data_IF_910570838226
#
_entry.id   IF_910570838226
#
_cell.length_a   1.000
_cell.length_b   1.000
_cell.length_c   1.000
_cell.angle_alpha   90.00
_cell.angle_beta   90.00
_cell.angle_gamma   90.00
#
_symmetry.space_group_name_H-M   'P 1'
#
loop_
_entity.id
_entity.type
_entity.pdbx_description
1 polymer ?
#
# COMPACT_ATOMS: atom_id res chain seq x y z
N UNK A 1 -4.37 -13.48 -95.55
CA UNK A 1 -2.82 -14.07 -95.82
C UNK A 1 -2.04 -13.68 -94.54
N UNK A 2 -1.46 -15.36 -94.44
CA UNK A 2 0.09 -15.18 -93.92
C UNK A 2 0.16 -14.53 -92.30
N UNK A 3 0.43 -15.79 -91.18
CA UNK A 3 1.10 -16.51 -90.39
C UNK A 3 1.78 -15.70 -89.25
N UNK A 4 1.95 -15.98 -87.92
CA UNK A 4 2.78 -16.16 -87.26
C UNK A 4 2.70 -15.92 -85.82
N UNK A 5 3.33 -17.30 -84.95
CA UNK A 5 3.11 -17.72 -84.13
C UNK A 5 4.35 -16.58 -82.96
N UNK A 6 3.72 -15.77 -81.88
CA UNK A 6 5.40 -15.77 -80.84
C UNK A 6 5.12 -15.79 -79.67
N UNK A 7 5.47 -17.06 -78.77
CA UNK A 7 5.56 -17.40 -77.40
C UNK A 7 6.49 -16.42 -76.76
N UNK A 8 6.03 -15.76 -75.80
CA UNK A 8 6.87 -14.92 -74.34
C UNK A 8 6.49 -15.43 -73.19
N UNK A 9 7.98 -15.90 -72.71
CA UNK A 9 7.82 -17.19 -71.94
C UNK A 9 7.73 -15.92 -70.51
N UNK A 10 6.66 -16.31 -69.37
CA UNK A 10 6.56 -15.51 -67.95
C UNK A 10 7.02 -16.13 -66.88
N UNK A 11 7.96 -16.08 -66.41
CA UNK A 11 8.45 -16.01 -64.87
C UNK A 11 7.15 -16.10 -64.09
N UNK A 12 7.04 -17.15 -62.86
CA UNK A 12 6.56 -16.59 -61.89
C UNK A 12 6.83 -17.68 -60.67
N UNK A 13 6.87 -16.92 -59.62
CA UNK A 13 7.58 -17.29 -58.14
C UNK A 13 6.59 -18.41 -57.27
N UNK A 14 7.30 -18.98 -56.73
CA UNK A 14 6.70 -19.68 -55.13
C UNK A 14 7.96 -20.01 -54.01
N UNK A 15 7.62 -20.35 -52.70
CA UNK A 15 7.10 -19.69 -51.89
C UNK A 15 7.82 -20.11 -50.36
N UNK A 16 8.14 -19.35 -49.62
CA UNK A 16 8.84 -19.06 -48.61
C UNK A 16 8.05 -19.47 -47.41
N UNK A 17 8.22 -20.92 -46.91
CA UNK A 17 7.21 -21.34 -45.88
C UNK A 17 7.90 -20.79 -44.60
N UNK A 18 7.15 -20.49 -43.26
CA UNK A 18 6.98 -19.79 -42.12
C UNK A 18 6.24 -20.59 -41.24
N UNK A 19 7.31 -21.18 -40.55
CA UNK A 19 6.92 -22.05 -39.48
C UNK A 19 6.65 -21.20 -38.05
N UNK A 20 5.35 -20.99 -37.53
CA UNK A 20 5.12 -20.43 -36.40
C UNK A 20 5.43 -21.00 -35.41
N UNK A 21 6.36 -21.39 -34.26
CA UNK A 21 6.03 -21.70 -32.18
C UNK A 21 5.28 -20.62 -32.03
N UNK A 22 4.15 -20.90 -31.12
CA UNK A 22 3.78 -20.29 -30.17
C UNK A 22 4.65 -19.75 -28.71
N UNK A 23 5.09 -18.45 -28.74
CA UNK A 23 5.39 -18.50 -27.56
C UNK A 23 4.74 -18.11 -26.43
N UNK A 24 4.80 -19.10 -25.76
CA UNK A 24 4.22 -19.24 -24.24
C UNK A 24 4.43 -18.18 -23.73
N UNK A 25 3.73 -16.90 -23.07
CA UNK A 25 4.23 -15.99 -22.71
C UNK A 25 3.84 -16.23 -20.77
N UNK A 26 4.25 -16.74 -19.78
CA UNK A 26 3.60 -16.63 -18.63
C UNK A 26 3.37 -15.12 -18.25
N UNK A 27 2.00 -14.98 -18.25
CA UNK A 27 1.57 -13.56 -17.39
C UNK A 27 2.02 -13.73 -15.97
N UNK A 28 2.99 -12.93 -15.56
CA UNK A 28 3.30 -12.27 -14.63
C UNK A 28 1.61 -11.57 -14.01
N UNK A 29 1.58 -12.21 -13.24
CA UNK A 29 0.22 -11.59 -11.86
C UNK A 29 0.88 -10.27 -11.96
N UNK A 30 0.19 -9.15 -12.24
CA UNK A 30 0.41 -7.64 -11.76
C UNK A 30 -0.54 -7.51 -10.44
N UNK A 31 0.17 -7.76 -9.45
CA UNK A 31 -0.17 -7.11 -7.97
C UNK A 31 1.05 -7.30 -7.26
N UNK A 32 2.39 -6.87 -7.47
CA UNK A 32 2.83 -7.00 -6.26
C UNK A 32 3.64 -5.67 -5.95
N UNK A 33 3.42 -4.54 -6.14
CA UNK A 33 3.59 -3.36 -5.90
C UNK A 33 3.60 -3.12 -4.38
N UNK A 34 4.71 -2.52 -3.42
CA UNK A 34 4.26 -2.28 -1.99
C UNK A 34 3.15 -0.96 -2.36
N UNK A 35 2.32 -1.10 -1.10
CA UNK A 35 1.83 0.29 -0.53
C UNK A 35 2.30 1.19 0.69
N UNK A 36 3.12 0.18 1.65
CA UNK A 36 3.62 0.45 2.68
C UNK A 36 4.96 0.26 2.40
N UNK A 37 6.10 1.33 2.81
CA UNK A 37 7.28 1.17 3.36
C UNK A 37 7.55 1.05 4.83
N UNK A 38 7.82 0.03 5.82
CA UNK A 38 8.23 0.31 7.40
C UNK A 38 9.54 0.14 7.59
N UNK A 39 10.40 1.37 7.97
CA UNK A 39 11.83 1.34 8.51
C UNK A 39 11.95 0.96 10.03
N UNK A 40 12.58 0.10 9.82
CA UNK A 40 13.67 0.28 11.84
C UNK A 40 14.71 0.82 11.15
N UNK A 41 15.06 2.12 12.25
CA UNK A 41 16.40 2.40 12.35
C UNK A 41 17.06 1.80 13.78
N UNK A 42 17.68 1.09 14.15
CA UNK A 42 18.52 0.39 15.36
C UNK A 42 19.66 1.25 15.90
N UNK A 43 18.91 1.69 17.20
CA UNK A 43 20.08 2.21 17.98
C UNK A 43 21.29 1.90 18.29
N UNK A 44 21.75 1.33 17.88
CA UNK A 44 23.34 1.18 17.76
C UNK A 44 24.16 1.50 16.70
N UNK A 45 23.10 2.16 15.75
CA UNK A 45 23.70 2.73 13.97
C UNK A 45 23.70 1.85 13.18
N UNK A 46 23.38 0.10 13.29
CA UNK A 46 22.76 -0.60 12.36
C UNK A 46 22.52 -0.36 11.21
N UNK A 47 22.47 -0.93 10.39
CA UNK A 47 21.62 -0.57 9.12
C UNK A 47 20.21 -0.79 9.05
N UNK A 48 19.89 0.34 8.31
CA UNK A 48 18.24 0.44 8.37
C UNK A 48 17.53 -0.80 7.84
N UNK A 49 16.56 -1.44 8.27
CA UNK A 49 15.82 -2.72 7.99
C UNK A 49 14.47 -1.86 7.57
N UNK A 50 14.69 -2.51 6.36
CA UNK A 50 13.16 -2.13 5.26
C UNK A 50 12.23 -3.26 5.20
N UNK A 51 10.87 -2.91 5.29
CA UNK A 51 10.17 -4.01 5.09
C UNK A 51 9.28 -3.23 4.09
N UNK A 52 8.75 -4.27 3.34
CA UNK A 52 7.21 -3.44 1.95
C UNK A 52 6.67 -4.39 2.08
N UNK A 53 5.52 -3.60 1.80
CA UNK A 53 4.01 -4.58 2.04
C UNK A 53 2.97 -3.87 0.38
N UNK A 54 2.74 -4.53 0.14
CA UNK A 54 1.48 -4.72 -0.89
C UNK A 54 0.61 -4.66 0.10
N UNK A 55 -0.67 -4.50 -1.00
CA UNK A 55 -1.95 -4.47 -0.29
C UNK A 55 -2.75 -5.86 0.00
N UNK A 56 -2.27 -6.87 -0.21
CA UNK A 56 -2.90 -8.28 0.00
C UNK A 56 -1.52 -8.81 1.21
N UNK A 57 0.16 -8.47 1.28
CA UNK A 57 0.21 -8.47 2.49
C UNK A 57 -0.17 -8.10 4.29
N UNK A 58 -0.92 -6.73 3.30
CA UNK A 58 -1.54 -5.76 5.21
C UNK A 58 -2.61 -6.31 5.22
N UNK A 59 -3.78 -7.00 4.37
CA UNK A 59 -4.93 -8.24 4.36
C UNK A 59 -4.65 -8.94 5.11
N UNK A 60 -3.61 -9.88 5.19
CA UNK A 60 -2.59 -11.41 5.62
C UNK A 60 -2.75 -10.80 7.28
N UNK A 61 -2.16 -9.74 7.66
CA UNK A 61 -1.82 -9.51 9.31
C UNK A 61 -3.19 -9.29 10.01
N UNK A 62 -3.27 -9.56 11.34
CA UNK A 62 -4.43 -9.65 11.83
C UNK A 62 -4.66 -8.08 12.15
N UNK A 63 -6.58 -8.02 11.40
CA UNK A 63 -7.20 -7.40 10.81
C UNK A 63 -7.67 -6.74 11.94
N UNK A 64 -8.09 -5.64 12.16
CA UNK A 64 -8.74 -4.63 13.20
C UNK A 64 -9.98 -3.99 12.49
N UNK A 65 -11.22 -3.47 13.02
CA UNK A 65 -11.78 -2.71 12.85
C UNK A 65 -12.45 -1.73 13.66
N UNK A 66 -12.75 -0.38 13.56
CA UNK A 66 -13.88 0.01 15.05
C UNK A 66 -14.29 0.92 13.71
N UNK A 67 -15.52 1.78 14.71
CA UNK A 67 -16.55 2.80 13.94
C UNK A 67 -16.12 4.11 15.16
N UNK A 68 -15.93 5.21 13.94
CA UNK A 68 -15.74 6.45 14.94
C UNK A 68 -16.23 7.43 13.75
N UNK A 69 -16.47 8.93 15.11
CA UNK A 69 -16.35 9.95 13.94
C UNK A 69 -15.05 10.61 13.94
N UNK A 70 -14.72 11.67 12.33
CA UNK A 70 -13.47 12.18 12.42
C UNK A 70 -14.18 13.77 12.18
N UNK A 71 -13.18 15.10 12.26
CA UNK A 71 -13.15 16.17 11.74
C UNK A 71 -12.92 16.21 10.47
N UNK A 72 -12.66 15.22 9.56
CA UNK A 72 -12.48 15.33 8.13
C UNK A 72 -13.61 14.92 7.57
N UNK A 73 -14.84 13.97 8.04
CA UNK A 73 -15.81 13.04 7.35
C UNK A 73 -16.81 13.63 7.70
N UNK A 74 -18.00 13.41 7.25
CA UNK A 74 -19.24 13.18 8.03
C UNK A 74 -19.79 12.11 8.74
N UNK A 75 -20.17 12.43 10.04
CA UNK A 75 -21.31 11.64 10.27
C UNK A 75 -20.25 10.09 10.80
N UNK A 76 -20.40 8.71 11.30
CA UNK A 76 -19.71 7.81 12.01
C UNK A 76 -19.32 7.19 10.47
N UNK A 77 -18.03 6.70 10.94
CA UNK A 77 -17.05 5.51 9.66
C UNK A 77 -16.84 4.36 10.24
N UNK A 78 -16.93 3.25 9.33
CA UNK A 78 -16.32 2.41 9.94
C UNK A 78 -15.11 2.14 8.84
N UNK A 79 -13.99 1.96 10.15
CA UNK A 79 -12.46 1.60 9.48
C UNK A 79 -11.99 -0.06 9.58
N UNK A 80 -11.40 -0.41 8.36
CA UNK A 80 -11.08 -1.89 8.86
C UNK A 80 -9.18 -1.74 8.19
N UNK A 81 -8.67 -2.17 8.76
CA UNK A 81 -6.99 -2.13 8.39
C UNK A 81 -6.32 -2.85 9.45
N UNK A 82 -5.09 -2.88 9.68
CA UNK A 82 -4.42 -3.35 10.77
C UNK A 82 -3.84 -2.40 11.81
N UNK A 83 -4.06 -3.10 12.88
CA UNK A 83 -3.46 -1.93 14.13
C UNK A 83 -2.10 -2.04 13.98
N UNK A 84 -2.18 -0.60 14.42
CA UNK A 84 -0.37 -0.18 14.92
C UNK A 84 0.44 -0.79 15.09
N UNK A 85 -0.42 -1.26 16.02
CA UNK A 85 0.59 -2.37 17.55
C UNK A 85 0.80 -3.61 16.78
N UNK A 86 0.03 -4.47 16.37
CA UNK A 86 0.46 -5.67 15.63
C UNK A 86 1.06 -5.36 14.40
N UNK A 87 1.41 -4.24 13.75
CA UNK A 87 2.09 -3.61 11.94
C UNK A 87 3.78 -3.50 13.20
N UNK A 88 4.14 -2.82 13.87
CA UNK A 88 5.09 -2.83 14.67
C UNK A 88 5.57 -4.19 15.46
N UNK A 89 4.80 -5.04 16.11
CA UNK A 89 5.04 -5.94 16.58
C UNK A 89 5.80 -7.10 15.49
N UNK A 90 5.11 -6.98 14.07
CA UNK A 90 5.28 -7.96 12.71
C UNK A 90 6.79 -7.67 12.46
N UNK A 91 7.39 -6.56 12.58
CA UNK A 91 8.42 -6.03 12.36
C UNK A 91 9.64 -5.73 13.25
N UNK A 92 9.28 -6.08 14.42
CA UNK A 92 10.24 -6.60 15.64
C UNK A 92 9.79 -5.66 16.36
N UNK A 93 9.32 -4.37 16.47
CA UNK A 93 8.79 -3.45 17.44
C UNK A 93 7.51 -3.71 18.83
N UNK A 94 8.68 -3.78 19.83
CA UNK A 94 7.37 -4.64 21.06
C UNK A 94 6.38 -3.15 21.51
N UNK A 95 5.31 -3.43 22.14
CA UNK A 95 4.48 -2.70 22.85
C UNK A 95 4.82 -2.55 23.72
N UNK A 96 5.10 -0.53 24.38
CA UNK A 96 5.55 0.44 25.16
C UNK A 96 7.41 0.24 25.05
N UNK A 97 7.57 0.06 23.79
CA UNK A 97 8.98 0.43 23.41
C UNK A 97 9.00 1.81 23.42
N UNK A 98 9.73 2.34 24.08
CA UNK A 98 10.50 4.29 24.10
C UNK A 98 10.59 4.45 22.42
N UNK A 99 10.01 5.06 21.70
CA UNK A 99 10.43 5.91 20.72
C UNK A 99 9.32 6.23 19.76
N UNK A 100 9.82 6.95 18.59
CA UNK A 100 8.91 7.90 17.62
C UNK A 100 8.37 6.70 16.09
N UNK A 101 7.26 6.62 15.99
CA UNK A 101 6.77 6.10 14.85
C UNK A 101 6.87 8.03 14.18
N UNK A 102 7.36 7.98 13.22
CA UNK A 102 7.62 9.03 11.76
C UNK A 102 6.67 8.42 10.61
N UNK A 103 5.45 8.78 10.14
CA UNK A 103 4.48 8.31 9.41
C UNK A 103 4.54 9.48 7.92
N UNK A 104 4.87 9.17 7.06
CA UNK A 104 5.12 10.16 6.05
C UNK A 104 4.11 9.45 5.06
N UNK A 105 3.80 10.72 4.53
CA UNK A 105 2.63 10.46 3.05
C UNK A 105 3.32 10.76 1.61
N UNK A 106 2.28 10.09 0.57
CA UNK A 106 2.67 10.48 -0.72
C UNK A 106 3.24 11.95 -0.97
N UNK A 107 2.93 13.18 -0.38
CA UNK A 107 3.00 14.52 -0.56
C UNK A 107 4.39 14.62 0.12
N UNK A 108 5.35 14.18 0.83
CA UNK A 108 5.97 14.33 1.95
C UNK A 108 5.74 14.78 3.37
N UNK A 109 4.64 14.51 3.48
CA UNK A 109 3.51 15.48 5.08
C UNK A 109 3.95 14.35 6.07
N UNK A 110 4.55 14.98 6.68
CA UNK A 110 5.08 13.69 7.90
C UNK A 110 4.29 14.37 9.04
N UNK A 111 3.98 13.13 10.00
CA UNK A 111 3.18 13.17 11.66
C UNK A 111 4.63 12.85 13.00
N UNK A 112 4.43 12.83 13.88
CA UNK A 112 5.08 12.00 14.67
C UNK A 112 3.79 11.83 15.55
N UNK A 113 3.79 10.14 15.91
CA UNK A 113 3.19 9.32 16.71
C UNK A 113 3.81 8.67 17.85
N UNK A 114 3.65 8.93 19.22
CA UNK A 114 4.73 7.98 20.17
C UNK A 114 4.44 6.54 20.11
N UNK A 115 5.37 5.82 20.34
CA UNK A 115 5.37 4.41 20.13
C UNK A 115 4.67 4.13 21.11
N UNK A 116 4.15 4.27 22.45
CA UNK A 116 3.09 4.38 23.25
C UNK A 116 1.63 4.78 22.86
N UNK A 117 1.41 4.86 21.85
CA UNK A 117 0.07 5.42 21.14
C UNK A 117 -0.31 4.06 20.85
N UNK A 118 0.88 3.24 19.98
CA UNK A 118 0.74 1.93 19.16
C UNK A 118 0.04 1.00 20.40
N UNK A 119 -0.90 0.81 20.83
CA UNK A 119 -1.22 -0.14 21.49
C UNK A 119 -2.65 -0.80 21.15
N UNK A 120 -3.18 -2.19 21.65
CA UNK A 120 -4.60 -3.13 21.42
C UNK A 120 -6.01 -1.52 21.68
N UNK A 121 -6.15 -1.58 20.63
CA UNK A 121 -7.43 -0.58 20.62
C UNK A 121 -7.19 0.85 20.22
N UNK A 122 -5.70 0.99 20.11
CA UNK A 122 -4.95 2.40 19.60
C UNK A 122 -5.52 2.72 18.28
N UNK A 123 -4.85 3.20 17.65
CA UNK A 123 -4.56 3.67 16.02
C UNK A 123 -4.13 2.54 15.07
N UNK A 124 -5.03 2.76 14.26
CA UNK A 124 -4.43 1.65 13.28
C UNK A 124 -4.38 2.15 11.70
N UNK A 125 -3.29 1.69 10.94
CA UNK A 125 -3.34 1.79 9.74
C UNK A 125 -4.62 1.21 8.81
N UNK A 126 -5.16 1.79 8.55
CA UNK A 126 -6.44 1.51 7.93
C UNK A 126 -6.44 1.49 6.26
N UNK A 127 -7.02 0.33 5.53
CA UNK A 127 -7.26 0.44 3.92
C UNK A 127 -8.28 0.40 3.73
N UNK A 128 -9.32 0.56 4.09
CA UNK A 128 -10.87 0.47 4.17
C UNK A 128 -11.30 1.33 4.70
N UNK A 129 -12.52 2.30 4.55
CA UNK A 129 -13.58 2.84 5.01
C UNK A 129 -14.72 2.66 4.37
N UNK A 130 -15.87 2.55 5.37
CA UNK A 130 -16.99 2.22 4.78
C UNK A 130 -17.36 0.69 4.21
N UNK A 131 -16.88 -0.77 4.40
CA UNK A 131 -16.47 -1.53 3.59
C UNK A 131 -15.80 -1.40 2.05
N UNK A 132 -14.98 -0.22 1.96
CA UNK A 132 -14.56 -0.10 0.56
C UNK A 132 -13.33 0.30 0.47
N UNK A 133 -12.61 0.23 -0.24
CA UNK A 133 -11.14 0.44 -0.14
C UNK A 133 -11.00 2.19 -0.98
N UNK A 134 -10.34 2.86 0.06
CA UNK A 134 -9.78 4.82 -0.07
C UNK A 134 -9.12 4.91 -1.45
N UNK A 135 -9.62 5.73 -2.24
CA UNK A 135 -8.71 5.82 -3.47
C UNK A 135 -7.77 7.17 -3.01
N UNK A 136 -6.52 7.23 -3.38
CA UNK A 136 -5.95 8.58 -3.55
C UNK A 136 -6.62 9.85 -3.38
N UNK A 137 -7.69 10.06 -4.05
CA UNK A 137 -8.48 11.64 -3.87
C UNK A 137 -9.31 11.51 -2.79
N UNK A 138 -9.58 10.33 -2.10
CA UNK A 138 -10.39 10.10 -0.85
C UNK A 138 -9.67 9.69 0.07
N UNK A 139 -8.24 10.26 0.61
CA UNK A 139 -7.82 9.90 1.32
C UNK A 139 -6.92 8.58 2.02
N UNK A 140 -7.02 7.70 0.95
CA UNK A 140 -6.47 6.61 0.57
C UNK A 140 -5.35 6.41 0.04
N UNK A 141 -4.36 5.56 -0.22
CA UNK A 141 -5.16 4.02 -0.23
C UNK A 141 -4.53 3.78 1.28
N UNK A 142 -4.17 4.25 2.08
CA UNK A 142 -3.90 4.19 3.48
C UNK A 142 -4.13 5.32 4.68
N UNK A 143 -4.38 4.95 5.91
CA UNK A 143 -4.94 5.85 6.52
C UNK A 143 -4.49 5.83 8.27
N UNK A 144 -3.46 5.98 9.10
CA UNK A 144 -3.12 5.98 10.19
C UNK A 144 -4.44 6.80 10.84
N UNK A 145 -5.52 5.60 11.53
CA UNK A 145 -6.70 6.69 12.07
C UNK A 145 -6.90 6.30 13.55
N UNK A 146 -7.23 7.27 14.66
CA UNK A 146 -7.43 6.79 16.05
C UNK A 146 -9.26 6.53 16.36
N UNK A 147 -9.46 5.56 17.66
CA UNK A 147 -10.87 5.45 17.32
C UNK A 147 -11.41 6.36 18.73
N UNK A 148 -11.43 7.49 17.83
CA UNK A 148 -11.76 8.80 18.77
C UNK A 148 -13.39 8.72 19.47
N UNK A 149 -14.22 7.71 19.00
CA UNK A 149 -14.94 8.04 20.00
C UNK A 149 -15.29 6.81 21.17
N UNK A 150 -14.20 6.17 21.23
CA UNK A 150 -13.65 5.26 22.10
C UNK A 150 -13.41 5.79 23.59
N UNK A 151 -12.48 6.23 23.29
CA UNK A 151 -11.85 7.43 24.40
C UNK A 151 -11.40 9.00 23.93
N UNK A 152 -11.92 9.70 25.19
CA UNK A 152 -12.08 11.16 25.30
C UNK A 152 -10.77 11.46 25.03
N UNK A 153 -9.36 10.59 25.75
CA UNK A 153 -8.04 10.99 25.26
C UNK A 153 -7.71 11.16 24.25
N UNK A 154 -8.30 10.58 22.94
CA UNK A 154 -8.09 10.45 21.64
C UNK A 154 -8.51 11.69 21.17
N UNK A 155 -9.60 12.65 21.86
CA UNK A 155 -10.34 13.76 20.97
C UNK A 155 -9.54 15.35 21.40
N UNK A 156 -8.21 15.18 21.60
CA UNK A 156 -7.10 16.44 21.59
C UNK A 156 -6.82 16.80 20.02
N UNK A 157 -6.05 17.95 20.13
CA UNK A 157 -5.97 19.14 18.88
C UNK A 157 -4.55 17.76 18.16
N UNK A 158 -3.98 17.27 19.34
CA UNK A 158 -2.40 16.83 19.06
C UNK A 158 -2.69 15.12 18.59
N UNK A 159 -4.24 14.57 19.17
CA UNK A 159 -4.11 13.41 18.55
C UNK A 159 -4.68 13.64 17.51
N UNK A 160 -5.61 14.58 16.83
CA UNK A 160 -6.32 14.64 15.26
C UNK A 160 -4.78 14.91 14.49
N UNK A 161 -3.83 15.87 14.72
CA UNK A 161 -2.63 15.92 14.04
C UNK A 161 -1.78 14.74 13.99
N UNK A 162 -2.17 14.03 14.88
CA UNK A 162 -1.15 12.71 14.29
C UNK A 162 -2.15 11.46 13.40
N UNK A 163 -3.17 11.82 12.84
CA UNK A 163 -3.73 11.13 11.71
C UNK A 163 -3.07 11.38 10.78
N UNK A 164 -2.71 10.86 9.32
CA UNK A 164 -2.21 10.73 8.28
C UNK A 164 -2.83 10.01 7.65
N UNK A 165 -3.30 10.62 6.16
CA UNK A 165 -4.00 10.05 5.18
C UNK A 165 -2.93 9.66 3.80
N UNK A 166 -2.88 9.00 2.71
CA UNK A 166 -2.18 8.85 1.93
C UNK A 166 -0.31 8.05 2.08
N UNK A 167 -0.55 7.45 3.46
CA UNK A 167 0.31 7.07 4.46
C UNK A 167 1.05 6.15 2.86
N UNK A 168 2.50 6.56 2.97
CA UNK A 168 3.61 5.65 1.89
C UNK A 168 4.89 4.81 3.27
N UNK A 169 4.94 5.44 3.40
CA UNK A 169 6.32 5.06 4.97
C UNK A 169 5.98 5.51 5.97
N UNK A 170 6.77 4.21 6.98
CA UNK A 170 6.89 4.45 9.29
C UNK A 170 8.08 4.33 8.92
N UNK A 171 8.38 5.08 9.55
CA UNK A 171 10.43 4.52 10.43
C UNK A 171 10.07 4.74 11.48
N UNK A 172 10.70 4.05 12.62
CA UNK A 172 10.60 4.00 13.43
C UNK A 172 12.03 4.05 13.93
N UNK A 173 12.59 5.11 15.18
CA UNK A 173 13.71 4.95 15.54
C UNK A 173 13.88 4.21 16.75
N UNK A 174 14.69 3.57 16.83
CA UNK A 174 14.93 2.56 18.58
C UNK A 174 15.99 3.06 19.37
#
# INVERSE_FOLDING_TARGET
MKNWHLHIAALLAAVTLLCGLPSGAAQASQSDAAVLTVAIKPADGGDLQRHEFSMEELRNLPVAQFDTRTIWTSGEQAFTGVSLAALLAHVGVAEGQSGVVVARAINDYAVEIPVSDATNGGPMVAYERNGASMSVRDKGPLWIVYPYDSDPTYRTEAVYSRSIWQLEEITVGQ
#
